data_IF_212793704863
#
_entry.id   IF_212793704863
#
_cell.length_a   1.000
_cell.length_b   1.000
_cell.length_c   1.000
_cell.angle_alpha   90.00
_cell.angle_beta   90.00
_cell.angle_gamma   90.00
#
_symmetry.space_group_name_H-M   'P 1'
#
loop_
_entity.id
_entity.type
_entity.pdbx_description
1 polymer ?
#
# COMPACT_ATOMS: atom_id res chain seq x y z
N UNK A 1 -46.33 -8.53 -14.36
CA UNK A 1 -44.59 -8.14 -14.28
C UNK A 1 -44.13 -9.20 -14.42
N UNK A 2 -43.47 -9.27 -15.49
CA UNK A 2 -42.79 -10.52 -15.87
C UNK A 2 -41.33 -10.90 -15.55
N UNK A 3 -41.69 -12.25 -14.51
CA UNK A 3 -40.92 -13.01 -14.01
C UNK A 3 -38.91 -13.10 -14.25
N UNK A 4 -39.19 -12.91 -15.35
CA UNK A 4 -37.52 -12.32 -15.78
C UNK A 4 -37.08 -11.15 -14.85
N UNK A 5 -37.58 -9.89 -14.78
CA UNK A 5 -37.06 -9.11 -14.01
C UNK A 5 -36.76 -9.09 -12.15
N UNK A 6 -37.68 -10.15 -11.75
CA UNK A 6 -37.38 -10.51 -10.84
C UNK A 6 -35.73 -11.66 -10.42
N UNK A 7 -35.56 -12.48 -11.77
CA UNK A 7 -34.60 -13.19 -11.52
C UNK A 7 -33.51 -12.47 -11.98
N UNK A 8 -33.54 -11.52 -12.77
CA UNK A 8 -32.46 -10.70 -13.30
C UNK A 8 -32.05 -9.65 -11.77
N UNK A 9 -33.14 -9.13 -11.03
CA UNK A 9 -32.72 -8.31 -9.62
C UNK A 9 -31.87 -9.57 -8.85
N UNK A 10 -32.66 -10.49 -8.24
CA UNK A 10 -32.09 -11.76 -7.30
C UNK A 10 -30.99 -12.00 -7.42
N UNK A 11 -29.99 -11.98 -9.34
CA UNK A 11 -28.93 -12.61 -9.95
C UNK A 11 -28.18 -11.05 -9.41
N UNK A 12 -28.08 -10.04 -9.46
CA UNK A 12 -27.32 -9.06 -9.39
C UNK A 12 -27.05 -8.47 -7.99
N UNK A 13 -28.19 -8.66 -7.11
CA UNK A 13 -28.14 -8.75 -5.57
C UNK A 13 -27.22 -9.90 -5.16
N UNK A 14 -27.73 -11.06 -5.68
CA UNK A 14 -26.44 -12.05 -4.71
C UNK A 14 -24.89 -11.57 -5.71
N UNK A 15 -25.17 -10.94 -6.74
CA UNK A 15 -23.34 -10.84 -7.03
C UNK A 15 -22.75 -10.07 -6.20
N UNK A 16 -23.38 -9.15 -6.41
CA UNK A 16 -23.32 -7.82 -5.02
C UNK A 16 -22.57 -8.30 -3.99
N UNK A 17 -23.54 -8.82 -3.05
CA UNK A 17 -23.18 -9.42 -1.77
C UNK A 17 -21.75 -10.39 -2.10
N UNK A 18 -21.50 -11.34 -2.43
CA UNK A 18 -20.69 -12.46 -2.79
C UNK A 18 -18.93 -11.47 -3.34
N UNK A 19 -19.52 -10.60 -4.23
CA UNK A 19 -18.25 -9.36 -4.94
C UNK A 19 -17.67 -8.47 -3.93
N UNK A 20 -18.89 -8.14 -2.73
CA UNK A 20 -17.99 -7.12 -1.25
C UNK A 20 -17.18 -7.85 -0.68
N UNK A 21 -16.80 -8.90 -0.30
CA UNK A 21 -16.29 -9.66 0.73
C UNK A 21 -14.69 -9.93 0.46
N UNK A 22 -14.51 -9.82 -1.36
CA UNK A 22 -13.20 -10.35 -1.87
C UNK A 22 -12.01 -9.06 -1.78
N UNK A 23 -12.85 -7.88 -1.78
CA UNK A 23 -12.07 -6.79 -1.65
C UNK A 23 -11.31 -6.09 -0.53
N UNK A 24 -11.72 -6.51 0.53
CA UNK A 24 -11.31 -5.74 1.97
C UNK A 24 -10.05 -6.40 2.78
N UNK A 25 -9.61 -8.03 2.14
CA UNK A 25 -8.45 -8.38 3.08
C UNK A 25 -7.38 -8.45 2.74
N UNK A 26 -6.77 -7.00 1.57
CA UNK A 26 -5.88 -6.65 1.38
C UNK A 26 -4.94 -5.58 1.95
N UNK A 27 -5.98 -4.59 2.67
CA UNK A 27 -4.89 -3.55 3.61
C UNK A 27 -4.51 -4.08 5.35
N UNK A 28 -4.88 -4.96 5.39
CA UNK A 28 -4.44 -5.41 6.90
C UNK A 28 -2.80 -6.02 6.70
N UNK A 29 -1.91 -5.07 6.09
CA UNK A 29 -0.73 -5.17 6.78
C UNK A 29 -0.36 -4.91 7.88
N UNK A 30 -1.22 -5.41 9.14
CA UNK A 30 -0.76 -5.44 10.69
C UNK A 30 0.91 -5.88 10.52
N UNK A 31 0.95 -4.92 11.15
CA UNK A 31 2.99 -4.25 11.31
C UNK A 31 2.88 -5.61 12.24
N UNK A 32 4.04 -6.64 11.71
CA UNK A 32 4.29 -7.68 12.80
C UNK A 32 5.06 -6.99 13.66
N UNK A 33 4.94 -7.45 14.84
CA UNK A 33 5.33 -6.84 16.65
C UNK A 33 6.70 -7.36 16.26
N UNK A 34 7.25 -6.11 16.40
CA UNK A 34 8.95 -6.08 16.36
C UNK A 34 9.62 -7.26 17.28
N UNK A 35 10.26 -7.87 16.97
CA UNK A 35 11.16 -9.04 18.24
C UNK A 35 11.85 -8.46 19.16
N UNK A 36 11.77 -9.03 20.21
CA UNK A 36 12.66 -9.41 21.37
C UNK A 36 13.95 -8.35 20.84
N UNK A 37 14.41 -7.42 21.87
CA UNK A 37 15.74 -6.74 21.76
C UNK A 37 16.96 -7.81 21.64
N UNK A 38 16.50 -8.65 22.23
CA UNK A 38 17.51 -9.50 22.62
C UNK A 38 17.97 -10.39 21.03
N UNK A 39 16.61 -10.72 20.47
CA UNK A 39 16.64 -11.29 19.18
C UNK A 39 17.18 -11.21 18.04
N UNK A 40 18.34 -10.63 18.21
CA UNK A 40 19.17 -10.12 17.18
C UNK A 40 19.23 -10.76 15.29
N UNK A 41 18.49 -12.40 15.66
CA UNK A 41 17.92 -13.01 14.51
C UNK A 41 16.49 -12.82 13.93
N UNK A 42 15.66 -12.32 14.74
CA UNK A 42 14.67 -11.68 14.33
C UNK A 42 14.48 -10.68 13.89
N UNK A 43 15.25 -9.57 14.90
CA UNK A 43 15.25 -7.96 14.19
C UNK A 43 15.93 -7.99 13.23
N UNK A 44 16.96 -8.60 12.96
CA UNK A 44 17.66 -8.68 11.11
C UNK A 44 16.29 -9.11 10.08
N UNK A 45 15.83 -10.23 10.13
CA UNK A 45 14.54 -10.73 9.50
C UNK A 45 13.55 -9.57 9.41
N UNK A 46 13.21 -9.14 10.18
CA UNK A 46 12.05 -8.29 10.74
C UNK A 46 12.56 -6.77 10.15
N UNK A 47 13.58 -6.55 9.73
CA UNK A 47 14.04 -4.96 9.26
C UNK A 47 14.10 -5.81 7.82
N UNK A 48 14.25 -6.77 7.49
CA UNK A 48 14.66 -7.42 6.18
C UNK A 48 12.94 -7.35 5.51
N UNK A 49 12.46 -7.77 5.69
CA UNK A 49 10.97 -7.53 5.75
C UNK A 49 10.32 -6.28 5.54
N UNK A 50 10.86 -4.95 6.40
CA UNK A 50 10.35 -4.06 6.44
C UNK A 50 11.06 -2.93 5.43
N UNK A 51 12.56 -3.16 4.86
CA UNK A 51 13.12 -2.84 3.65
C UNK A 51 12.35 -3.26 2.37
N UNK A 52 11.51 -4.98 2.50
CA UNK A 52 10.94 -5.08 1.32
C UNK A 52 9.70 -4.71 1.27
N UNK A 53 8.95 -4.03 2.33
CA UNK A 53 7.26 -3.69 2.31
C UNK A 53 7.91 -2.49 1.61
N UNK A 54 8.42 -1.88 2.27
CA UNK A 54 8.82 0.06 1.68
C UNK A 54 9.52 0.01 0.23
N UNK A 55 10.03 -0.81 -0.17
CA UNK A 55 9.95 -0.82 -1.19
C UNK A 55 9.09 -1.38 -2.21
N UNK A 56 7.97 -1.70 -1.71
CA UNK A 56 7.21 -2.10 -2.69
C UNK A 56 5.63 -1.05 -2.61
N UNK A 57 5.86 0.00 -1.49
CA UNK A 57 5.06 0.92 -1.07
C UNK A 57 5.54 2.47 -2.26
N UNK A 58 6.69 2.50 -2.54
CA UNK A 58 7.50 2.87 -2.86
C UNK A 58 6.99 2.55 -5.05
N UNK A 59 6.76 1.78 -5.07
CA UNK A 59 6.80 1.17 -6.52
C UNK A 59 4.96 1.38 -6.75
N UNK A 60 4.11 1.02 -5.87
CA UNK A 60 3.24 1.66 -5.51
C UNK A 60 2.35 2.97 -6.04
N UNK A 61 3.49 4.07 -5.37
CA UNK A 61 3.26 5.18 -5.54
C UNK A 61 3.95 5.98 -6.82
N UNK A 62 5.35 4.90 -7.24
CA UNK A 62 5.42 5.30 -9.05
C UNK A 62 4.06 4.96 -9.88
N UNK A 63 3.29 3.63 -9.70
CA UNK A 63 2.65 3.48 -10.31
C UNK A 63 1.24 4.28 -10.50
N UNK A 64 1.02 5.03 -9.23
CA UNK A 64 0.01 5.95 -8.74
C UNK A 64 -0.04 6.98 -9.55
N UNK A 65 1.21 7.36 -9.10
CA UNK A 65 2.07 9.06 -10.31
C UNK A 65 1.55 8.35 -11.73
N UNK A 66 2.08 7.85 -12.06
CA UNK A 66 1.81 7.00 -13.74
C UNK A 66 0.37 7.56 -14.11
N UNK A 67 -0.35 6.83 -12.97
CA UNK A 67 -1.57 6.56 -13.52
C UNK A 67 -2.25 8.02 -13.60
N UNK A 68 -2.02 9.02 -12.35
CA UNK A 68 -2.45 10.59 -12.38
C UNK A 68 -1.72 11.13 -13.33
N UNK A 69 -0.92 10.68 -14.39
CA UNK A 69 0.06 11.54 -15.51
C UNK A 69 -1.05 11.35 -16.74
N UNK A 70 -2.04 10.31 -16.80
CA UNK A 70 -2.76 9.90 -17.69
C UNK A 70 -4.08 10.36 -17.11
N UNK A 71 -4.40 11.08 -16.32
CA UNK A 71 -5.50 11.78 -15.75
C UNK A 71 -5.40 12.66 -15.06
N UNK A 72 -5.11 13.72 -16.02
CA UNK A 72 -5.04 15.31 -15.36
C UNK A 72 -6.09 15.95 -14.68
N UNK A 73 -7.11 15.60 -15.22
CA UNK A 73 -8.79 15.97 -14.88
C UNK A 73 -9.39 15.74 -13.62
N UNK A 74 -8.61 14.23 -13.43
CA UNK A 74 -9.14 13.72 -11.69
C UNK A 74 -8.62 14.64 -10.93
N UNK A 75 -6.78 14.71 -11.16
CA UNK A 75 -5.91 15.70 -10.29
C UNK A 75 -6.48 17.03 -10.00
N UNK A 76 -7.16 17.20 -11.05
CA UNK A 76 -7.78 18.74 -10.87
C UNK A 76 -9.11 18.67 -10.03
N UNK A 77 -9.51 17.71 -9.86
CA UNK A 77 -11.24 17.46 -8.66
C UNK A 77 -10.52 17.49 -7.65
N UNK A 78 -8.97 16.20 -7.67
CA UNK A 78 -8.55 16.16 -5.92
C UNK A 78 -8.25 17.59 -5.23
N UNK A 79 -7.84 18.62 -6.07
CA UNK A 79 -7.44 19.50 -5.38
C UNK A 79 -8.48 20.26 -5.02
N UNK A 80 -9.05 20.19 -3.49
CA UNK A 80 -10.32 21.34 -3.41
C UNK A 80 -10.45 22.42 -3.42
N UNK A 81 -11.26 22.99 -3.17
CA UNK A 81 -11.61 24.46 -3.30
C UNK A 81 -10.20 25.70 -2.94
N UNK A 82 -10.05 25.24 -2.45
CA UNK A 82 -8.93 26.06 -2.23
C UNK A 82 -7.51 25.88 -1.80
N UNK A 83 -7.09 24.71 -2.23
CA UNK A 83 -5.53 24.13 -2.47
C UNK A 83 -5.51 23.50 -3.80
N UNK A 84 -4.14 23.76 -3.93
CA UNK A 84 -3.67 23.10 -5.44
C UNK A 84 -2.41 22.38 -4.23
N UNK A 85 -3.25 20.99 -4.33
CA UNK A 85 -2.41 19.85 -3.52
C UNK A 85 -1.25 19.25 -5.51
N UNK A 86 -0.55 19.35 -5.70
CA UNK A 86 0.27 19.08 -6.36
C UNK A 86 1.01 17.44 -6.04
N UNK A 87 -0.04 16.46 -6.92
CA UNK A 87 -0.06 15.20 -6.31
C UNK A 87 0.87 14.36 -7.23
N UNK A 88 1.75 15.41 -8.30
CA UNK A 88 2.72 14.43 -8.78
C UNK A 88 3.76 14.62 -8.08
N UNK A 89 4.22 16.04 -7.43
CA UNK A 89 5.13 15.95 -6.56
C UNK A 89 4.50 15.28 -4.80
N UNK A 90 3.44 15.20 -4.54
CA UNK A 90 2.83 14.37 -3.28
C UNK A 90 3.76 12.93 -3.14
N UNK A 91 3.32 12.32 -4.72
CA UNK A 91 4.00 11.29 -5.37
C UNK A 91 5.63 10.71 -5.39
N UNK A 92 5.92 11.76 -5.63
CA UNK A 92 7.58 12.34 -5.21
C UNK A 92 8.41 11.99 -4.04
N UNK A 93 7.87 12.67 -3.66
CA UNK A 93 7.69 13.04 -2.17
C UNK A 93 7.57 11.51 -1.30
N UNK A 94 6.50 10.76 -1.41
CA UNK A 94 6.29 9.42 -1.16
C UNK A 94 7.02 8.55 -1.81
N UNK A 95 7.36 8.37 -2.74
CA UNK A 95 8.14 7.26 -3.49
C UNK A 95 9.76 7.36 -2.68
N UNK A 96 10.37 8.96 -2.51
CA UNK A 96 11.69 9.41 -2.08
C UNK A 96 12.05 8.79 -0.73
N UNK A 97 10.44 9.11 0.36
CA UNK A 97 10.32 8.66 1.76
C UNK A 97 10.19 6.96 2.10
N UNK A 98 9.56 6.74 1.07
CA UNK A 98 9.59 5.14 1.16
C UNK A 98 10.99 4.41 0.74
N UNK A 99 12.09 4.51 -0.16
CA UNK A 99 13.22 4.68 -0.79
C UNK A 99 14.11 4.34 0.79
N UNK A 100 14.00 5.76 1.40
CA UNK A 100 14.66 5.85 2.09
C UNK A 100 14.86 5.23 3.52
N UNK A 101 13.50 4.67 3.80
CA UNK A 101 13.33 3.83 4.92
C UNK A 101 13.71 2.89 4.74
N UNK A 102 13.12 1.90 3.25
CA UNK A 102 13.65 0.79 3.01
C UNK A 102 15.06 0.55 2.97
N UNK A 103 15.98 1.50 2.60
CA UNK A 103 18.05 1.53 3.03
C UNK A 103 18.21 1.59 4.08
N UNK A 104 16.98 2.65 5.38
CA UNK A 104 17.70 2.52 6.80
C UNK A 104 17.58 1.26 7.01
N UNK A 105 16.19 0.86 6.62
CA UNK A 105 16.03 -0.81 7.43
C UNK A 105 17.16 -2.03 6.77
N UNK A 106 17.55 -1.79 5.47
CA UNK A 106 18.37 -2.73 5.33
C UNK A 106 19.85 -2.14 6.10
N UNK A 107 19.99 -1.54 6.46
CA UNK A 107 21.38 -1.00 7.24
C UNK A 107 21.25 -1.58 8.48
N UNK A 108 19.98 -1.32 9.25
CA UNK A 108 19.66 -2.08 10.77
C UNK A 108 19.44 -3.68 10.64
N UNK A 109 19.08 -4.41 9.24
CA UNK A 109 19.04 -5.77 9.24
C UNK A 109 20.18 -6.08 9.33
N UNK A 110 21.62 -5.18 8.38
CA UNK A 110 22.90 -5.77 8.42
C UNK A 110 23.72 -5.79 9.96
N UNK A 111 23.54 -4.40 10.44
CA UNK A 111 23.76 -4.17 11.84
C UNK A 111 23.20 -5.42 12.87
N UNK A 112 21.97 -5.95 12.87
CA UNK A 112 21.37 -7.05 13.58
C UNK A 112 22.19 -8.72 13.45
N UNK A 113 22.10 -8.30 11.81
CA UNK A 113 22.95 -9.72 11.39
C UNK A 113 24.28 -10.18 11.68
N UNK A 114 24.94 -8.91 11.64
CA UNK A 114 26.14 -9.08 12.36
C UNK A 114 26.62 -9.28 13.63
N UNK A 115 25.78 -9.21 14.97
CA UNK A 115 25.21 -9.41 15.81
C UNK A 115 25.18 -10.71 16.52
N UNK A 116 24.17 -11.38 15.44
CA UNK A 116 23.86 -12.76 16.02
C UNK A 116 25.76 -14.09 16.22
N UNK A 117 26.40 -13.13 16.84
CA UNK A 117 27.94 -14.11 17.28
C UNK A 117 27.53 -13.85 18.31
#
# INVERSE_FOLDING_TARGET
MTIWNQWIQRSVMCGLLLGGLVAFATTASAADSMPAIADHAGMAAWYEKEASTNRQKAKSMEEMKAAYAKSPGFVQGMAGVGGKTDIPRHCDQLISSYTKVAEEADELAKVHSSMKK
#
